data_IF_574418160363
#
_entry.id   IF_574418160363
#
_cell.length_a   1.000
_cell.length_b   1.000
_cell.length_c   1.000
_cell.angle_alpha   90.00
_cell.angle_beta   90.00
_cell.angle_gamma   90.00
#
_symmetry.space_group_name_H-M   'P 1'
#
loop_
_entity.id
_entity.type
_entity.pdbx_description
1 polymer ?
#
# COMPACT_ATOMS: atom_id res chain seq x y z
N UNK A 1 24.27 -9.47 -9.60
CA UNK A 1 24.92 -9.11 -8.48
C UNK A 1 25.65 -7.85 -8.62
N UNK A 2 24.96 -7.15 -7.70
CA UNK A 2 25.55 -5.18 -8.24
C UNK A 2 26.76 -4.47 -7.26
N UNK A 3 27.66 -4.28 -7.68
CA UNK A 3 28.66 -4.44 -6.93
C UNK A 3 28.96 -2.47 -6.62
N UNK A 4 28.82 -2.00 -5.31
CA UNK A 4 28.21 -1.39 -4.91
C UNK A 4 29.57 -0.33 -4.26
N UNK A 5 30.01 0.68 -4.35
CA UNK A 5 31.21 1.20 -3.68
C UNK A 5 30.44 2.37 -2.83
N UNK A 6 31.33 1.65 -1.68
CA UNK A 6 31.30 2.80 -0.19
C UNK A 6 32.03 3.21 0.82
N UNK A 7 32.29 4.29 1.37
CA UNK A 7 32.62 4.38 2.44
C UNK A 7 31.94 4.88 4.00
N UNK A 8 32.64 4.23 5.02
CA UNK A 8 32.50 4.89 6.23
C UNK A 8 33.38 5.48 7.09
N UNK A 9 33.00 6.50 7.60
CA UNK A 9 33.37 7.63 8.09
C UNK A 9 32.59 7.80 9.74
N UNK A 10 33.39 7.78 10.75
CA UNK A 10 32.63 8.36 12.16
C UNK A 10 33.19 9.77 12.20
N UNK A 11 31.89 10.57 12.40
CA UNK A 11 32.24 12.20 12.52
C UNK A 11 30.98 12.51 13.44
N UNK A 12 31.02 13.77 14.45
CA UNK A 12 30.25 14.74 15.18
C UNK A 12 29.12 14.94 13.92
N UNK A 13 28.15 15.17 14.97
CA UNK A 13 26.83 15.40 14.06
C UNK A 13 25.62 16.08 14.80
N UNK A 14 25.51 17.62 14.26
CA UNK A 14 24.79 18.05 15.39
C UNK A 14 25.22 19.00 16.75
N UNK A 15 26.03 17.36 17.97
CA UNK A 15 26.29 17.80 18.72
C UNK A 15 27.50 17.19 19.25
N UNK A 16 28.81 17.88 19.19
CA UNK A 16 29.99 17.62 19.90
C UNK A 16 30.35 16.23 20.71
N UNK A 17 29.08 16.43 21.32
CA UNK A 17 29.85 15.02 22.69
C UNK A 17 30.07 13.72 22.08
N UNK A 18 28.20 13.66 21.06
CA UNK A 18 28.14 12.32 20.17
C UNK A 18 28.52 12.36 18.62
N UNK A 19 29.33 10.80 18.16
CA UNK A 19 30.08 10.56 17.06
C UNK A 19 28.61 9.83 16.42
N UNK A 20 28.43 9.91 14.92
CA UNK A 20 27.94 9.31 14.24
C UNK A 20 28.17 8.45 13.01
N UNK A 21 28.03 7.53 12.58
CA UNK A 21 28.67 6.40 11.48
C UNK A 21 28.10 7.38 10.56
N UNK A 22 28.59 8.38 9.25
CA UNK A 22 28.37 8.22 7.60
C UNK A 22 28.92 7.29 7.04
N UNK A 23 27.90 6.63 6.17
CA UNK A 23 28.01 5.64 5.06
C UNK A 23 27.75 6.05 4.06
N UNK A 24 28.66 6.57 2.95
CA UNK A 24 28.66 7.19 1.54
C UNK A 24 28.39 6.27 0.70
N UNK A 25 28.01 5.96 -0.23
CA UNK A 25 27.84 5.00 -0.90
C UNK A 25 27.65 5.49 -2.38
N UNK A 26 27.73 4.73 -3.29
CA UNK A 26 27.66 5.01 -5.07
C UNK A 26 27.61 3.91 -5.75
N UNK A 27 25.99 3.51 -6.60
CA UNK A 27 25.59 2.89 -7.45
C UNK A 27 26.86 3.00 -8.56
N UNK A 28 26.73 1.48 -9.40
CA UNK A 28 26.91 1.72 -10.57
C UNK A 28 26.66 2.26 -11.73
N UNK A 29 24.95 2.82 -11.48
CA UNK A 29 24.75 4.12 -12.20
C UNK A 29 25.15 5.27 -11.88
N UNK A 30 25.62 5.49 -10.89
CA UNK A 30 26.41 7.34 -10.48
C UNK A 30 25.16 7.43 -9.29
N UNK A 31 24.35 6.72 -8.99
CA UNK A 31 23.47 7.61 -8.03
C UNK A 31 23.97 7.21 -6.72
N UNK A 32 23.98 8.39 -5.94
CA UNK A 32 25.37 8.59 -4.73
C UNK A 32 23.73 8.83 -3.60
N UNK A 33 24.03 8.47 -2.30
CA UNK A 33 23.63 8.43 -1.22
C UNK A 33 24.41 8.56 0.06
N UNK A 34 23.81 9.60 1.18
CA UNK A 34 24.42 9.60 2.38
C UNK A 34 23.87 8.93 3.37
N UNK A 35 23.73 7.86 4.26
CA UNK A 35 23.43 7.66 5.09
C UNK A 35 24.11 8.03 6.74
N UNK A 36 23.07 8.04 7.60
CA UNK A 36 23.53 8.54 9.01
C UNK A 36 23.06 7.40 10.11
N UNK A 37 23.92 6.79 10.97
CA UNK A 37 23.95 5.66 12.12
C UNK A 37 24.50 6.16 13.52
N UNK A 38 23.41 6.50 14.41
CA UNK A 38 23.67 6.39 15.77
C UNK A 38 24.25 5.79 16.41
N UNK A 39 23.96 4.43 15.81
CA UNK A 39 24.95 3.20 16.30
C UNK A 39 25.86 3.19 15.60
N UNK A 40 27.74 2.93 16.49
CA UNK A 40 28.68 2.59 15.85
C UNK A 40 28.86 1.53 15.66
N UNK A 41 28.37 0.47 16.51
CA UNK A 41 28.57 -1.30 16.13
C UNK A 41 28.44 -1.30 14.68
N UNK A 42 27.05 -1.01 13.91
CA UNK A 42 26.51 -1.22 12.85
C UNK A 42 27.98 -1.01 11.71
N UNK A 43 27.87 -2.49 10.94
CA UNK A 43 29.10 -2.24 9.51
C UNK A 43 28.47 -1.69 8.74
N UNK A 44 28.99 -0.63 7.75
CA UNK A 44 28.22 -0.10 6.34
C UNK A 44 27.50 -0.77 5.33
N UNK A 45 27.87 -2.26 5.33
CA UNK A 45 26.89 -3.58 5.01
C UNK A 45 25.47 -3.42 5.71
N UNK A 46 25.57 -3.42 6.72
CA UNK A 46 23.95 -3.20 7.40
C UNK A 46 23.60 -2.11 7.97
N UNK A 47 24.20 -0.53 7.16
CA UNK A 47 23.29 0.24 7.76
C UNK A 47 22.42 0.26 5.92
N UNK A 48 23.41 0.43 4.74
CA UNK A 48 22.82 0.00 3.62
C UNK A 48 21.53 -1.29 3.50
N UNK A 49 21.81 -1.96 3.88
CA UNK A 49 21.03 -2.91 3.86
C UNK A 49 19.63 -2.75 4.52
N UNK A 50 19.66 -2.20 5.98
CA UNK A 50 18.54 -1.61 6.69
C UNK A 50 18.00 -0.13 5.67
N UNK A 51 18.49 0.13 4.87
CA UNK A 51 18.26 1.40 4.06
C UNK A 51 17.16 0.72 2.60
N UNK A 52 17.86 -0.10 2.48
CA UNK A 52 17.18 -0.54 1.61
C UNK A 52 16.10 -1.55 2.05
N UNK A 53 15.75 -2.32 2.91
CA UNK A 53 14.06 -2.36 3.31
C UNK A 53 13.43 -1.28 3.71
N UNK A 54 14.12 -0.29 4.27
CA UNK A 54 12.77 1.11 3.92
C UNK A 54 12.58 1.43 2.73
N UNK A 55 13.28 1.25 1.67
CA UNK A 55 13.08 1.76 0.42
C UNK A 55 12.15 0.51 0.08
N UNK A 56 12.18 -0.99 0.12
CA UNK A 56 11.17 -1.87 -0.37
C UNK A 56 10.06 -1.36 0.52
N UNK A 57 9.64 -0.65 1.88
CA UNK A 57 8.59 -0.40 2.87
C UNK A 57 8.59 0.63 1.61
N UNK A 58 8.69 1.44 1.43
CA UNK A 58 8.25 3.20 0.76
C UNK A 58 7.58 2.20 -0.16
N UNK A 59 8.04 1.57 -1.90
CA UNK A 59 7.74 0.87 -2.83
C UNK A 59 6.38 0.22 -2.66
N UNK A 60 6.52 -0.69 -1.43
CA UNK A 60 5.20 -1.13 -1.42
C UNK A 60 3.98 0.06 -1.14
N UNK A 61 4.55 0.41 0.01
CA UNK A 61 3.09 1.59 0.30
C UNK A 61 2.85 2.54 -0.77
N UNK A 62 3.67 2.53 -1.55
CA UNK A 62 3.33 3.69 -2.84
C UNK A 62 2.64 2.74 -4.09
N UNK A 63 2.63 0.76 -4.32
CA UNK A 63 1.79 0.48 -4.80
C UNK A 63 0.88 0.55 -4.11
N UNK A 64 0.75 0.22 -2.95
CA UNK A 64 -0.64 0.19 -2.23
C UNK A 64 -1.39 1.32 -2.31
N UNK A 65 -0.99 2.72 -2.10
CA UNK A 65 -1.54 3.82 -2.65
C UNK A 65 -2.31 4.18 -3.97
N UNK A 66 -1.34 3.32 -5.10
CA UNK A 66 -1.50 4.29 -6.42
C UNK A 66 -2.42 2.76 -7.03
N UNK A 67 -2.76 1.89 -6.74
CA UNK A 67 -2.80 0.58 -7.55
C UNK A 67 -4.07 0.54 -6.56
N UNK A 68 -3.87 0.55 -5.39
CA UNK A 68 -5.50 0.09 -5.14
C UNK A 68 -6.13 0.94 -3.61
N UNK A 69 -5.69 2.20 -3.84
CA UNK A 69 -5.94 3.34 -3.11
C UNK A 69 -6.30 2.87 -1.70
N UNK A 70 -4.96 2.27 -1.08
CA UNK A 70 -5.24 1.46 0.12
C UNK A 70 -5.23 2.39 1.24
N UNK A 71 -5.33 3.99 1.08
CA UNK A 71 -5.55 4.93 2.50
C UNK A 71 -6.52 5.88 1.26
N UNK A 72 -7.78 5.42 0.82
CA UNK A 72 -8.73 6.08 -0.13
C UNK A 72 -10.39 6.58 1.18
N UNK A 73 -10.02 5.58 2.34
CA UNK A 73 -11.01 5.12 3.34
C UNK A 73 -10.82 6.56 4.05
N UNK A 74 -12.19 7.56 3.78
CA UNK A 74 -12.37 8.89 4.51
C UNK A 74 -12.51 8.44 6.03
N UNK A 75 -11.41 9.30 6.54
CA UNK A 75 -11.60 8.92 8.26
C UNK A 75 -12.61 10.12 9.35
N UNK A 76 -13.03 11.44 8.35
CA UNK A 76 -14.17 11.63 9.10
C UNK A 76 -14.74 11.16 10.11
N UNK A 77 -14.66 11.83 11.72
CA UNK A 77 -15.39 11.23 12.29
C UNK A 77 -16.36 12.54 12.52
N UNK A 78 -17.47 12.55 12.65
CA UNK A 78 -18.58 13.72 12.70
C UNK A 78 -18.07 14.48 14.55
N UNK A 79 -18.15 13.35 15.46
CA UNK A 79 -18.06 13.26 16.27
C UNK A 79 -16.42 14.56 16.86
N UNK A 80 -15.59 14.49 16.00
CA UNK A 80 -14.35 15.41 15.93
C UNK A 80 -14.92 16.72 16.05
N UNK A 81 -14.64 17.80 16.12
CA UNK A 81 -15.12 19.22 16.30
C UNK A 81 -13.52 19.85 14.75
N UNK A 82 -13.84 20.14 13.95
CA UNK A 82 -13.68 20.74 12.91
C UNK A 82 -12.85 21.90 13.89
N UNK A 83 -11.08 21.90 13.71
CA UNK A 83 -10.06 22.35 14.67
C UNK A 83 -9.27 23.25 13.55
N UNK A 84 -9.24 24.40 13.57
CA UNK A 84 -8.06 25.12 12.80
C UNK A 84 -6.56 25.12 13.64
N UNK A 85 -5.54 24.27 12.68
CA UNK A 85 -4.15 23.89 12.58
C UNK A 85 -3.93 22.89 13.44
N UNK A 86 -2.64 22.51 13.88
CA UNK A 86 -2.20 21.50 14.20
C UNK A 86 -2.88 20.71 15.86
N UNK A 87 -3.48 19.65 16.05
CA UNK A 87 -4.14 19.50 16.90
C UNK A 87 -3.20 19.00 18.15
N UNK A 88 -2.77 19.96 18.98
CA UNK A 88 -2.23 19.65 20.51
C UNK A 88 -2.74 18.78 21.31
N UNK A 89 -4.05 19.08 21.76
CA UNK A 89 -4.55 18.23 22.19
C UNK A 89 -5.67 17.36 22.22
N UNK A 90 -6.16 17.16 21.40
CA UNK A 90 -7.19 16.26 20.65
C UNK A 90 -6.44 14.79 20.28
N UNK A 91 -5.00 14.44 20.57
CA UNK A 91 -4.77 12.68 19.95
C UNK A 91 -4.39 12.65 21.55
N UNK A 92 -4.51 13.03 22.49
CA UNK A 92 -4.73 12.21 23.55
C UNK A 92 -6.59 11.98 23.82
N UNK A 93 -6.53 10.15 23.59
CA UNK A 93 -7.68 9.89 23.67
C UNK A 93 -8.69 9.85 24.50
N UNK A 94 -7.62 9.75 26.29
CA UNK A 94 -7.84 9.75 27.42
C UNK A 94 -8.86 11.09 27.78
N UNK A 95 -9.08 12.05 27.24
CA UNK A 95 -10.12 13.25 27.77
C UNK A 95 -11.18 13.09 26.99
N UNK A 96 -11.71 12.27 26.44
CA UNK A 96 -12.78 12.19 25.58
C UNK A 96 -13.63 11.44 26.67
N UNK A 97 -15.20 11.20 27.21
CA UNK A 97 -15.92 10.37 26.85
C UNK A 97 -15.89 9.10 26.81
N UNK A 98 -16.37 8.06 27.06
CA UNK A 98 -16.15 6.64 27.02
C UNK A 98 -16.91 6.34 25.81
N UNK A 99 -18.08 6.84 25.48
CA UNK A 99 -18.24 6.58 24.21
C UNK A 99 -18.05 6.82 23.21
N UNK A 100 -17.10 8.47 23.28
CA UNK A 100 -16.35 8.89 21.80
C UNK A 100 -14.96 8.36 21.35
N UNK A 101 -14.39 7.81 22.38
CA UNK A 101 -13.67 6.79 22.48
C UNK A 101 -13.75 5.55 22.03
N UNK A 102 -14.80 4.58 22.34
CA UNK A 102 -15.04 3.74 21.60
C UNK A 102 -15.87 4.07 20.44
N UNK A 103 -16.25 5.11 19.77
CA UNK A 103 -16.25 5.31 18.66
C UNK A 103 -14.80 5.34 17.66
N UNK A 104 -13.86 6.44 18.72
CA UNK A 104 -12.40 6.52 17.69
C UNK A 104 -11.74 4.79 17.50
N UNK A 105 -12.05 3.91 18.38
CA UNK A 105 -11.63 2.67 18.33
C UNK A 105 -12.02 2.12 16.87
N UNK A 106 -13.50 2.28 17.23
CA UNK A 106 -13.87 1.68 16.04
C UNK A 106 -13.44 1.70 14.61
N UNK A 107 -13.17 3.14 14.50
CA UNK A 107 -12.84 3.93 13.24
C UNK A 107 -11.48 3.69 13.13
N UNK A 108 -10.53 3.62 13.81
CA UNK A 108 -8.99 3.20 13.97
C UNK A 108 -9.04 1.58 13.47
N UNK A 109 -9.85 0.37 14.03
CA UNK A 109 -10.11 -0.37 13.81
C UNK A 109 -10.38 -0.82 11.78
N UNK A 110 -11.51 0.27 12.17
CA UNK A 110 -12.10 0.07 10.65
C UNK A 110 -11.21 0.38 9.62
N UNK A 111 -10.24 1.35 9.69
CA UNK A 111 -9.02 1.70 9.33
C UNK A 111 -7.85 0.52 8.76
N UNK A 112 -7.78 0.03 9.98
CA UNK A 112 -6.41 -0.98 10.00
C UNK A 112 -7.12 -1.75 8.96
N UNK A 113 -8.25 -2.59 9.19
CA UNK A 113 -8.76 -4.13 8.37
C UNK A 113 -9.06 -3.04 6.95
N UNK A 114 -8.67 -2.20 6.71
CA UNK A 114 -9.33 -1.43 4.83
C UNK A 114 -7.89 -1.38 4.50
N UNK A 115 -6.55 -0.92 5.18
CA UNK A 115 -5.75 -1.18 5.19
C UNK A 115 -4.80 -2.26 4.63
N UNK A 116 -5.10 -3.47 5.56
CA UNK A 116 -4.54 -4.52 5.98
C UNK A 116 -5.23 -5.46 4.13
N UNK A 117 -6.89 -5.52 4.43
CA UNK A 117 -7.64 -6.08 3.18
C UNK A 117 -7.00 -5.46 1.88
N UNK A 118 -6.43 -4.04 1.74
CA UNK A 118 -5.71 -3.58 0.47
C UNK A 118 -4.24 -4.35 0.66
N UNK A 119 -3.42 -4.81 1.93
CA UNK A 119 -2.32 -5.32 1.32
C UNK A 119 -2.39 -6.55 1.27
N UNK A 120 -3.76 -7.41 2.04
CA UNK A 120 -3.74 -8.82 1.35
C UNK A 120 -4.05 -8.72 -0.31
N UNK A 121 -4.86 -8.03 -0.94
CA UNK A 121 -5.04 -8.10 -2.30
C UNK A 121 -3.74 -7.62 -2.82
N UNK A 122 -2.87 -6.66 -2.27
CA UNK A 122 -1.79 -6.32 -3.18
C UNK A 122 -0.81 -7.91 -3.37
N UNK A 123 -0.62 -8.17 -2.21
CA UNK A 123 0.13 -9.64 -1.89
C UNK A 123 -0.33 -10.94 -2.88
N UNK A 124 -1.87 -10.69 -2.89
CA UNK A 124 -1.86 -11.61 -4.14
C UNK A 124 -1.86 -11.30 -5.46
N UNK A 125 -2.04 -9.87 -5.99
CA UNK A 125 -1.68 -9.18 -7.20
C UNK A 125 0.07 -10.43 -7.48
N UNK A 126 0.99 -9.36 -6.48
CA UNK A 126 2.12 -10.46 -6.25
C UNK A 126 2.67 -11.75 -6.49
N UNK A 127 1.82 -12.23 -6.01
CA UNK A 127 1.79 -13.76 -6.22
C UNK A 127 1.41 -14.67 -7.35
N UNK A 128 0.20 -13.88 -8.14
CA UNK A 128 0.12 -14.10 -9.03
C UNK A 128 0.53 -13.90 -10.28
N UNK A 129 1.20 -13.06 -10.33
CA UNK A 129 2.37 -12.42 -11.14
C UNK A 129 3.57 -12.75 -11.14
N UNK A 130 4.10 -13.68 -10.32
CA UNK A 130 5.38 -14.66 -10.29
C UNK A 130 5.11 -15.75 -10.20
N UNK A 131 3.79 -16.66 -10.02
CA UNK A 131 3.53 -18.27 -10.34
C UNK A 131 3.12 -18.35 -11.74
N UNK A 132 1.90 -17.09 -12.31
CA UNK A 132 1.18 -17.50 -13.65
C UNK A 132 1.61 -16.56 -14.07
N UNK A 133 2.48 -15.94 -14.34
CA UNK A 133 2.68 -14.67 -15.78
C UNK A 133 2.34 -15.25 -17.19
N UNK A 134 2.50 -16.50 -17.33
CA UNK A 134 1.96 -17.06 -18.65
C UNK A 134 0.46 -17.12 -18.75
N UNK A 135 -0.53 -17.15 -17.84
CA UNK A 135 -1.71 -17.28 -18.20
C UNK A 135 -2.34 -15.90 -17.93
N UNK A 136 -1.54 -14.64 -17.27
CA UNK A 136 -1.95 -13.67 -16.98
C UNK A 136 -1.81 -12.90 -18.35
N UNK A 137 -0.49 -13.38 -19.50
CA UNK A 137 -0.02 -12.74 -20.61
C UNK A 137 -1.08 -13.40 -21.83
N UNK A 138 -2.09 -14.88 -21.64
CA UNK A 138 -2.45 -14.94 -22.74
C UNK A 138 -3.57 -13.81 -22.82
N UNK A 139 -4.06 -13.98 -21.54
CA UNK A 139 -5.45 -13.07 -21.27
C UNK A 139 -5.30 -11.71 -21.19
N UNK A 140 -4.09 -11.03 -21.36
CA UNK A 140 -3.77 -9.98 -21.53
C UNK A 140 -4.69 -8.75 -22.29
N UNK A 141 -4.96 -7.81 -22.00
CA UNK A 141 -6.27 -6.82 -23.10
C UNK A 141 -5.30 -6.83 -24.09
N UNK A 142 -5.89 -6.92 -25.18
CA UNK A 142 -4.93 -6.87 -26.62
C UNK A 142 -4.70 -5.34 -26.66
N UNK A 143 -4.86 -4.30 -26.32
CA UNK A 143 -4.91 -3.08 -26.55
C UNK A 143 -3.41 -3.01 -25.88
N UNK A 144 -2.89 -3.49 -24.86
CA UNK A 144 -1.63 -3.91 -24.53
C UNK A 144 -0.37 -4.68 -25.61
N UNK A 145 0.40 -3.99 -25.97
CA UNK A 145 1.33 -4.18 -26.92
C UNK A 145 2.36 -4.78 -26.54
N UNK A 146 2.93 -4.31 -25.40
CA UNK A 146 4.68 -4.63 -25.07
C UNK A 146 4.18 -5.50 -23.85
N UNK A 147 4.99 -6.44 -23.95
CA UNK A 147 5.66 -7.42 -22.96
C UNK A 147 6.51 -7.07 -22.16
N UNK A 148 6.45 -7.41 -20.74
CA UNK A 148 7.97 -7.04 -20.10
C UNK A 148 9.08 -7.75 -20.34
N UNK A 149 9.99 -6.92 -20.40
CA UNK A 149 11.66 -7.64 -21.13
C UNK A 149 12.03 -8.74 -19.74
N UNK A 150 11.62 -9.13 -18.61
CA UNK A 150 11.89 -9.82 -17.77
C UNK A 150 10.71 -10.87 -17.82
N UNK A 151 9.98 -11.15 -18.25
CA UNK A 151 8.42 -11.92 -18.71
C UNK A 151 7.55 -11.42 -17.88
N UNK A 152 7.86 -11.60 -16.50
CA UNK A 152 7.01 -10.97 -15.46
C UNK A 152 5.59 -9.60 -15.52
N UNK A 153 4.48 -9.96 -15.61
CA UNK A 153 3.58 -9.16 -15.32
C UNK A 153 3.87 -8.54 -14.31
N UNK A 154 3.58 -6.76 -14.50
CA UNK A 154 3.24 -5.70 -13.25
C UNK A 154 2.23 -6.55 -12.42
N UNK A 155 1.81 -5.87 -11.42
CA UNK A 155 0.78 -5.96 -10.70
C UNK A 155 -0.44 -5.32 -10.81
N UNK A 156 -0.19 -4.11 -11.74
CA UNK A 156 -0.88 -3.48 -12.33
C UNK A 156 -1.72 -4.07 -13.57
N UNK A 157 -0.85 -4.67 -14.58
CA UNK A 157 -1.26 -5.76 -15.47
C UNK A 157 -1.98 -6.70 -15.01
N UNK A 158 -1.47 -7.57 -13.86
CA UNK A 158 -2.80 -8.33 -12.78
C UNK A 158 -4.12 -7.79 -12.75
N UNK A 159 -3.97 -6.71 -11.90
CA UNK A 159 -5.10 -6.30 -11.91
C UNK A 159 -6.01 -5.51 -12.69
N UNK A 160 -5.55 -5.34 -13.94
CA UNK A 160 -6.47 -4.87 -15.96
C UNK A 160 -7.12 -6.53 -16.10
N UNK A 161 -6.09 -7.34 -15.91
CA UNK A 161 -6.30 -8.68 -16.53
C UNK A 161 -7.58 -9.15 -15.53
N UNK A 162 -7.43 -9.06 -14.19
CA UNK A 162 -8.51 -10.07 -13.27
C UNK A 162 -9.84 -9.43 -13.41
N UNK A 163 -9.87 -7.59 -14.03
CA UNK A 163 -10.55 -6.82 -13.60
C UNK A 163 -11.63 -7.43 -15.31
N UNK A 164 -10.72 -6.99 -16.24
CA UNK A 164 -11.53 -7.32 -17.60
C UNK A 164 -12.65 -9.14 -17.34
N UNK A 165 -11.34 -10.02 -17.23
CA UNK A 165 -12.29 -11.35 -16.80
C UNK A 165 -12.83 -11.50 -15.30
N UNK A 166 -13.58 -10.54 -14.65
CA UNK A 166 -14.08 -10.41 -13.80
C UNK A 166 -15.42 -11.26 -13.64
N UNK A 167 -16.41 -10.82 -15.02
CA UNK A 167 -17.63 -11.93 -15.20
C UNK A 167 -17.14 -13.23 -15.04
N UNK A 168 -16.37 -13.91 -15.84
CA UNK A 168 -15.73 -15.29 -15.63
C UNK A 168 -15.75 -15.85 -14.58
N UNK A 169 -14.96 -15.19 -13.88
CA UNK A 169 -14.23 -15.27 -12.16
C UNK A 169 -14.89 -15.59 -11.18
N UNK A 170 -16.51 -14.41 -11.22
CA UNK A 170 -17.71 -14.79 -10.69
C UNK A 170 -18.38 -15.75 -10.75
N UNK A 171 -18.59 -15.61 -12.16
CA UNK A 171 -19.71 -16.77 -12.58
C UNK A 171 -19.02 -18.51 -11.88
N UNK A 172 -17.74 -18.59 -11.79
CA UNK A 172 -17.07 -19.93 -11.51
C UNK A 172 -16.73 -19.47 -9.73
N UNK A 173 -17.49 -18.81 -9.33
CA UNK A 173 -17.79 -18.54 -7.84
C UNK A 173 -18.57 -19.67 -7.31
N UNK A 174 -17.95 -19.94 -5.90
CA UNK A 174 -19.37 -20.86 -4.87
C UNK A 174 -20.36 -20.77 -4.77
N UNK A 175 -21.42 -21.22 -5.35
CA UNK A 175 -22.84 -20.71 -4.77
C UNK A 175 -23.05 -20.02 -3.38
N UNK A 176 -22.29 -20.09 -2.57
CA UNK A 176 -23.00 -19.39 -1.41
C UNK A 176 -21.71 -18.81 -0.42
N UNK A 177 -21.46 -18.25 -1.15
CA UNK A 177 -19.93 -17.01 -0.99
C UNK A 177 -20.79 -15.52 -0.38
N UNK A 178 -20.66 -15.02 0.43
CA UNK A 178 -21.40 -13.63 0.69
C UNK A 178 -21.14 -12.87 -0.31
N UNK A 179 -20.13 -13.05 -1.24
CA UNK A 179 -19.89 -11.87 -2.72
C UNK A 179 -21.08 -12.24 -3.75
N UNK A 180 -21.67 -13.44 -3.90
CA UNK A 180 -23.03 -13.45 -4.88
C UNK A 180 -24.07 -12.19 -4.48
N UNK A 181 -24.33 -12.97 -2.46
CA UNK A 181 -25.28 -11.95 -2.20
C UNK A 181 -24.87 -10.77 -2.12
N UNK A 182 -23.84 -9.79 -1.78
CA UNK A 182 -23.90 -9.07 -2.73
C UNK A 182 -23.66 -8.07 -3.93
N UNK A 183 -23.57 -8.87 -4.53
CA UNK A 183 -23.34 -8.41 -6.09
C UNK A 183 -25.26 -8.26 -6.55
N UNK A 184 -26.04 -9.25 -6.12
CA UNK A 184 -27.58 -9.35 -6.14
C UNK A 184 -27.80 -8.41 -5.33
N UNK A 185 -27.41 -7.84 -4.30
CA UNK A 185 -28.03 -6.85 -3.60
C UNK A 185 -27.69 -5.21 -3.68
N UNK A 186 -26.47 -5.12 -4.52
CA UNK A 186 -26.16 -4.11 -5.55
C UNK A 186 -26.57 -4.10 -7.04
N UNK A 187 -27.12 -4.74 -7.85
CA UNK A 187 -28.37 -5.18 -8.97
C UNK A 187 -29.66 -4.89 -8.34
N UNK A 188 -30.07 -5.10 -7.33
CA UNK A 188 -31.16 -4.90 -6.37
C UNK A 188 -31.39 -3.36 -6.66
N UNK A 189 -30.80 -2.85 -6.07
CA UNK A 189 -30.99 -1.10 -6.12
C UNK A 189 -30.50 -0.59 -7.08
N UNK A 190 -29.42 -0.73 -8.04
CA UNK A 190 -29.68 0.18 -9.30
C UNK A 190 -31.16 0.19 -10.13
N UNK A 191 -31.65 -1.40 -9.83
CA UNK A 191 -33.25 -1.39 -10.44
C UNK A 191 -34.09 -0.41 -9.85
N UNK A 192 -34.39 -0.34 -8.64
CA UNK A 192 -34.71 0.46 -7.39
C UNK A 192 -34.75 1.85 -8.10
N UNK A 193 -33.77 2.15 -8.26
CA UNK A 193 -33.29 3.78 -8.21
C UNK A 193 -33.64 3.82 -9.68
N UNK A 194 -33.73 3.18 -10.93
CA UNK A 194 -34.05 3.83 -12.35
C UNK A 194 -35.63 3.51 -12.37
N UNK A 195 -36.26 2.46 -11.64
CA UNK A 195 -38.11 2.85 -11.35
C UNK A 195 -38.56 4.12 -11.07
N UNK A 196 -38.15 4.27 -10.26
CA UNK A 196 -38.48 6.23 -9.57
C UNK A 196 -38.04 7.13 -10.17
N UNK A 197 -37.16 6.90 -10.95
CA UNK A 197 -37.06 7.89 -12.35
C UNK A 197 -38.06 7.81 -13.62
N UNK A 198 -38.69 6.56 -14.04
CA UNK A 198 -39.59 6.76 -14.81
C UNK A 198 -41.07 7.14 -14.35
N UNK A 199 -41.26 7.11 -12.79
CA UNK A 199 -42.61 7.13 -12.33
C UNK A 199 -42.64 9.46 -12.22
N UNK A 200 -42.00 9.74 -12.60
CA UNK A 200 -42.16 11.38 -12.60
C UNK A 200 -41.92 12.03 -13.84
#
# INVERSE_FOLDING_TARGET
MVTLRYRCIDWHWDCPAQRVRFVLAVWPEGKQIILLSTDLTLSAAEILTADSWRFQIEVTFRNLIQLLSGFSYRFWIKALLPTQGWPKDYLILNRYPNKQQQQFHRKVEAMERFVLSNAIALAILQLLSLEMPMMISKDLPRWFRTLPSNGYPSEQIVLLTLAEQRKQILAKSRSGLLLTKFLNTRTLFTRQSNLEHFFT
#
